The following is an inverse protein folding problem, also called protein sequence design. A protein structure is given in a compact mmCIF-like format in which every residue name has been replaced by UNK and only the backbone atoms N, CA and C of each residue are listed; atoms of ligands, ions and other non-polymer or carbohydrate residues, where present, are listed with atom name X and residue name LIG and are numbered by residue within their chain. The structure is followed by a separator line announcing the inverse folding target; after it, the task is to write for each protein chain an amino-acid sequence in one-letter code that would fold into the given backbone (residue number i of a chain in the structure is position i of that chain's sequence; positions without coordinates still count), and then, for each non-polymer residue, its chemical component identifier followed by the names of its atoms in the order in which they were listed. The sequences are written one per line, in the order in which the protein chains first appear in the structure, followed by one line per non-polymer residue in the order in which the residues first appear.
data_IF_127676242801
#
_entry.id   IF_127676242801
#
_cell.length_a   1.000
_cell.length_b   1.000
_cell.length_c   1.000
_cell.angle_alpha   90.00
_cell.angle_beta   90.00
_cell.angle_gamma   90.00
#
_symmetry.space_group_name_H-M   'P 1'
#
loop_
_entity.id
_entity.type
_entity.pdbx_description
1 polymer ?
#
# COMPACT_ATOMS: atom_id res chain seq x y z
N UNK A 1 -1.39 12.10 -21.94
CA UNK A 1 -0.83 10.31 -21.20
C UNK A 1 -0.52 10.68 -19.59
N UNK A 2 0.43 11.46 -19.42
CA UNK A 2 0.61 11.71 -17.80
C UNK A 2 -0.48 12.21 -17.28
N UNK A 3 -1.82 13.26 -17.44
CA UNK A 3 -2.93 13.25 -16.84
C UNK A 3 -3.67 12.34 -16.48
N UNK A 4 -3.96 11.18 -17.46
CA UNK A 4 -4.66 10.35 -17.28
C UNK A 4 -3.85 9.31 -15.73
N UNK A 5 -2.88 8.63 -16.05
CA UNK A 5 -2.40 7.94 -15.55
C UNK A 5 -2.25 8.63 -13.93
N UNK A 6 -2.26 9.81 -13.52
CA UNK A 6 -2.13 10.31 -12.33
C UNK A 6 -3.43 9.91 -12.07
N UNK A 7 -4.61 10.49 -12.54
CA UNK A 7 -5.73 10.27 -12.50
C UNK A 7 -6.51 9.16 -12.02
N UNK A 8 -6.27 8.17 -12.47
CA UNK A 8 -6.00 6.66 -12.66
C UNK A 8 -5.30 6.70 -11.38
N UNK A 9 -3.98 6.72 -11.29
CA UNK A 9 -3.39 5.69 -9.70
C UNK A 9 -4.43 6.92 -8.58
N UNK A 10 -4.50 8.01 -8.42
CA UNK A 10 -5.40 8.37 -7.16
C UNK A 10 -6.14 7.94 -7.16
N UNK A 11 -7.95 7.37 -8.23
CA UNK A 11 -9.04 6.86 -8.38
C UNK A 11 -8.68 5.65 -7.65
N UNK A 12 -7.65 5.06 -8.16
CA UNK A 12 -6.92 3.53 -7.98
C UNK A 12 -6.76 3.31 -6.58
N UNK A 13 -6.41 4.63 -5.90
CA UNK A 13 -5.76 4.52 -4.49
C UNK A 13 -6.79 4.34 -3.51
N UNK A 14 -8.25 4.34 -3.69
CA UNK A 14 -9.22 5.09 -2.77
C UNK A 14 -9.66 3.15 -2.62
N UNK A 15 -9.77 2.79 -3.62
CA UNK A 15 -10.36 1.15 -3.90
C UNK A 15 -9.04 0.31 -3.21
N UNK A 16 -7.64 0.42 -3.32
CA UNK A 16 -6.79 0.06 -2.69
C UNK A 16 -6.21 0.25 -0.94
N UNK A 17 -7.14 0.91 -1.03
CA UNK A 17 -6.79 1.24 0.43
C UNK A 17 -7.62 0.81 1.13
N UNK A 18 -9.30 1.04 0.12
CA UNK A 18 -10.75 0.51 1.24
C UNK A 18 -10.26 -0.95 1.44
N UNK A 19 -10.12 -2.06 0.32
CA UNK A 19 -9.62 -3.27 0.15
C UNK A 19 -8.37 -3.87 1.67
N UNK A 20 -7.38 -3.13 1.52
CA UNK A 20 -6.23 -3.16 2.64
C UNK A 20 -6.96 -3.02 4.24
N UNK A 21 -7.81 -1.89 4.35
CA UNK A 21 -8.21 -1.83 5.50
C UNK A 21 -9.68 -3.03 5.43
N UNK A 22 -10.25 -3.60 4.52
CA UNK A 22 -11.13 -4.50 4.66
C UNK A 22 -10.49 -5.66 5.13
N UNK A 23 -9.00 -5.93 4.45
CA UNK A 23 -8.24 -6.98 5.04
C UNK A 23 -8.05 -6.78 6.28
N UNK A 24 -7.38 -5.84 6.97
CA UNK A 24 -6.85 -5.32 8.04
C UNK A 24 -8.46 -5.92 9.47
N UNK A 25 -9.23 -4.91 9.02
CA UNK A 25 -10.53 -5.31 9.58
C UNK A 25 -10.83 -6.82 9.82
N UNK A 26 -10.81 -7.67 8.88
CA UNK A 26 -10.99 -9.05 8.77
C UNK A 26 -10.40 -9.68 9.61
N UNK A 27 -9.03 -9.13 9.39
CA UNK A 27 -8.06 -10.40 10.14
C UNK A 27 -8.00 -10.19 11.59
N UNK A 28 -8.08 -8.76 12.19
CA UNK A 28 -8.36 -8.06 13.15
C UNK A 28 -9.93 -9.36 13.94
N UNK A 29 -10.76 -9.09 13.38
CA UNK A 29 -11.59 -9.98 13.78
C UNK A 29 -12.01 -11.21 13.81
N UNK A 30 -10.88 -12.09 13.12
CA UNK A 30 -10.55 -13.21 12.92
C UNK A 30 -9.77 -13.44 14.03
N UNK A 31 -8.88 -13.11 14.37
CA UNK A 31 -7.91 -12.62 15.64
C UNK A 31 -8.59 -13.26 16.94
N UNK A 32 -9.17 -11.58 17.26
CA UNK A 32 -10.28 -11.81 18.16
C UNK A 32 -11.35 -12.79 18.94
N UNK A 33 -11.98 -13.32 17.51
CA UNK A 33 -13.24 -14.02 17.61
C UNK A 33 -12.64 -14.99 17.78
N UNK A 34 -11.86 -15.85 17.61
CA UNK A 34 -10.95 -17.16 17.16
C UNK A 34 -11.87 -17.97 16.60
N UNK A 35 -11.97 -17.04 15.07
CA UNK A 35 -13.07 -17.67 14.11
C UNK A 35 -11.94 -18.78 13.03
N UNK A 36 -12.15 -19.86 12.44
CA UNK A 36 -11.42 -20.69 12.02
C UNK A 36 -10.99 -19.75 10.70
N UNK A 37 -10.06 -19.93 9.68
CA UNK A 37 -9.78 -19.40 8.92
C UNK A 37 -10.08 -19.94 8.21
N UNK A 38 -10.80 -19.27 6.65
CA UNK A 38 -11.68 -19.73 5.81
C UNK A 38 -11.10 -19.19 4.38
N UNK A 39 -11.18 -20.09 3.27
CA UNK A 39 -11.51 -19.58 2.02
C UNK A 39 -11.46 -18.12 1.50
N UNK A 40 -12.50 -17.99 2.25
CA UNK A 40 -13.42 -16.30 2.25
C UNK A 40 -12.21 -15.01 2.63
N UNK A 41 -11.60 -15.43 3.85
CA UNK A 41 -10.29 -14.78 4.24
C UNK A 41 -8.93 -15.04 3.61
N UNK A 42 -8.58 -15.70 3.37
CA UNK A 42 -7.74 -15.43 2.11
C UNK A 42 -8.01 -14.76 1.32
N UNK A 43 -9.03 -14.68 0.48
CA UNK A 43 -9.62 -14.41 -0.64
C UNK A 43 -9.49 -12.66 -0.17
N UNK A 44 -9.89 -12.26 0.55
CA UNK A 44 -10.06 -10.80 1.25
C UNK A 44 -8.44 -10.28 1.07
N UNK A 45 -7.43 -11.28 1.83
CA UNK A 45 -6.38 -10.47 2.26
C UNK A 45 -5.34 -10.88 0.39
N UNK A 46 -6.21 -11.36 -0.62
CA UNK A 46 -5.38 -11.81 -1.86
C UNK A 46 -5.75 -10.25 -2.46
N UNK A 47 -6.83 -9.93 -2.11
CA UNK A 47 -7.37 -8.60 -2.92
C UNK A 47 -6.72 -7.54 -2.78
N UNK A 48 -6.62 -7.31 -1.45
CA UNK A 48 -5.46 -6.15 -0.70
C UNK A 48 -4.13 -6.30 -1.34
N UNK A 49 -3.87 -7.18 -1.39
CA UNK A 49 -2.63 -8.17 -1.79
C UNK A 49 -2.20 -6.94 -3.58
N UNK A 50 -3.08 -7.65 -4.37
CA UNK A 50 -3.68 -7.38 -5.88
C UNK A 50 -3.54 -5.81 -5.73
N UNK A 51 -4.14 -5.33 -5.39
CA UNK A 51 -5.03 -3.29 -5.68
C UNK A 51 -4.08 -2.99 -4.93
N UNK A 52 -3.28 -3.75 -3.96
CA UNK A 52 -2.12 -2.58 -3.66
C UNK A 52 -0.69 -2.89 -4.74
N UNK A 53 -0.29 -3.94 -5.03
CA UNK A 53 0.84 -4.33 -5.94
C UNK A 53 0.50 -3.48 -7.35
N UNK A 54 -1.29 -3.18 -7.86
CA UNK A 54 -1.58 -2.78 -9.10
C UNK A 54 -1.01 -0.97 -8.58
N UNK A 55 -1.71 -0.96 -7.32
CA UNK A 55 -1.42 0.63 -7.18
C UNK A 55 0.34 0.68 -6.98
N UNK A 56 0.72 -0.16 -6.64
CA UNK A 56 2.56 0.50 -7.42
C UNK A 56 3.22 0.54 -8.31
N UNK A 57 2.86 -0.68 -9.57
CA UNK A 57 3.01 -0.39 -10.60
C UNK A 57 2.63 0.65 -11.61
N UNK A 58 1.27 1.08 -11.23
CA UNK A 58 1.09 2.76 -11.62
C UNK A 58 2.02 3.80 -11.39
N UNK A 59 2.39 3.61 -9.99
CA UNK A 59 3.20 4.76 -8.69
C UNK A 59 4.42 4.59 -9.66
N UNK A 60 5.06 3.93 -9.89
CA UNK A 60 5.96 3.80 -10.94
C UNK A 60 6.16 4.40 -12.02
N UNK A 61 5.31 3.69 -12.84
CA UNK A 61 4.74 4.19 -13.86
C UNK A 61 5.10 5.79 -13.73
N UNK A 62 4.32 6.41 -12.96
CA UNK A 62 3.84 7.83 -12.50
C UNK A 62 4.98 8.77 -12.25
N UNK A 63 6.31 7.96 -11.28
CA UNK A 63 6.94 8.38 -10.91
C UNK A 63 8.14 8.59 -11.79
N UNK A 64 7.94 8.02 -12.98
CA UNK A 64 8.84 8.17 -13.84
C UNK A 64 8.62 9.46 -14.77
N UNK A 65 7.02 9.61 -15.23
CA UNK A 65 6.79 10.55 -16.20
C UNK A 65 6.18 11.64 -15.27
N UNK A 66 6.03 11.77 -14.36
CA UNK A 66 5.32 12.95 -13.69
C UNK A 66 6.59 14.14 -13.54
N UNK A 67 6.20 15.34 -13.45
CA UNK A 67 7.24 16.13 -12.99
C UNK A 67 7.04 16.56 -12.10
N UNK A 68 6.42 15.52 -10.76
CA UNK A 68 6.63 15.95 -9.30
C UNK A 68 7.57 14.28 -8.86
N UNK A 69 7.91 13.17 -9.78
CA UNK A 69 8.68 12.38 -9.45
C UNK A 69 10.13 12.54 -9.69
N UNK A 70 10.33 11.56 -10.46
CA UNK A 70 11.96 11.94 -10.51
C UNK A 70 12.72 13.22 -11.65
N UNK A 71 11.74 13.63 -12.41
CA UNK A 71 12.47 14.75 -13.09
C UNK A 71 12.17 15.98 -11.81
N UNK A 72 11.61 16.25 -10.79
CA UNK A 72 11.40 17.10 -9.92
C UNK A 72 13.34 17.33 -9.38
N UNK A 73 13.13 16.06 -8.88
CA UNK A 73 14.82 15.43 -8.24
C UNK A 73 15.75 15.65 -9.51
N UNK A 74 15.62 15.43 -10.92
CA UNK A 74 16.34 15.97 -11.66
C UNK A 74 16.67 17.30 -11.72
N UNK A 75 15.30 17.99 -11.80
CA UNK A 75 16.00 19.77 -12.05
C UNK A 75 16.42 20.52 -10.47
N UNK A 76 15.78 19.80 -9.55
CA UNK A 76 16.75 20.87 -8.48
C UNK A 76 17.72 20.45 -7.11
N UNK A 77 18.08 19.22 -7.92
CA UNK A 77 18.33 18.14 -7.13
C UNK A 77 18.10 17.28 -5.79
N UNK A 78 18.77 16.66 -5.18
CA UNK A 78 18.00 16.00 -4.15
C UNK A 78 18.16 17.17 -2.79
N UNK A 79 19.05 17.92 -2.57
CA UNK A 79 19.24 19.15 -1.31
C UNK A 79 18.10 19.99 -2.48
N UNK A 80 17.71 20.05 -2.78
CA UNK A 80 16.76 21.51 -3.26
C UNK A 80 15.25 21.22 -3.28
N UNK A 81 15.13 20.21 -2.59
CA UNK A 81 13.31 19.92 -2.62
C UNK A 81 12.62 20.59 -1.51
N UNK A 82 11.87 20.92 -1.61
CA UNK A 82 10.96 21.40 -0.63
C UNK A 82 10.58 20.54 0.00
N UNK A 83 9.28 20.78 0.94
CA UNK A 83 8.85 20.09 2.02
C UNK A 83 7.49 18.91 1.38
N UNK A 84 7.38 19.69 0.55
CA UNK A 84 6.32 19.33 -0.35
C UNK A 84 6.40 18.63 -1.78
N UNK A 85 7.64 18.64 -2.58
CA UNK A 85 8.22 18.44 -3.64
C UNK A 85 9.31 17.09 -3.10
N UNK A 86 9.51 17.06 -1.34
CA UNK A 86 10.51 15.90 -1.28
C UNK A 86 9.24 14.92 -0.68
N UNK A 87 7.99 15.22 -0.13
CA UNK A 87 7.02 14.07 0.20
C UNK A 87 6.85 13.74 -1.14
N UNK A 88 6.46 13.96 -2.52
CA UNK A 88 6.40 13.20 -3.48
C UNK A 88 7.08 12.39 -3.94
N UNK A 89 8.09 13.19 -4.41
CA UNK A 89 9.58 12.85 -5.14
C UNK A 89 10.27 11.57 -4.37
N UNK A 90 9.63 11.41 -2.79
CA UNK A 90 11.04 10.86 -2.28
C UNK A 90 9.86 9.78 -0.88
N UNK A 91 9.59 10.45 -0.02
CA UNK A 91 9.10 9.79 1.39
C UNK A 91 7.42 8.95 0.71
N UNK A 92 7.00 9.47 -0.49
CA UNK A 92 6.05 8.81 -0.51
C UNK A 92 6.28 7.60 -1.10
N UNK A 93 7.20 7.48 -2.25
CA UNK A 93 7.33 6.45 -2.97
C UNK A 93 8.29 5.13 -2.52
N UNK A 94 9.04 5.49 -0.90
CA UNK A 94 10.25 4.68 -0.51
C UNK A 94 9.12 4.09 0.35
N UNK A 95 7.79 5.24 0.95
CA UNK A 95 7.59 4.37 2.34
C UNK A 95 6.07 3.72 2.25
N UNK A 96 5.93 3.97 1.10
CA UNK A 96 4.57 2.65 0.23
C UNK A 96 5.50 1.32 -0.26
N UNK A 97 6.84 1.57 -0.52
CA UNK A 97 7.58 0.67 -1.08
C UNK A 97 8.08 -0.51 -0.04
N UNK A 98 8.50 0.23 1.32
CA UNK A 98 8.50 -0.65 2.33
C UNK A 98 7.38 -1.30 3.01
N UNK A 99 6.09 -0.39 2.73
CA UNK A 99 4.74 -0.91 3.37
C UNK A 99 4.39 -2.17 2.42
N UNK A 100 4.37 -1.96 1.17
CA UNK A 100 4.18 -3.07 0.07
C UNK A 100 5.02 -4.74 0.38
N UNK A 101 6.27 -4.18 0.61
CA UNK A 101 7.19 -5.74 1.15
C UNK A 101 6.90 -6.02 1.85
N UNK A 102 6.22 -5.42 3.56
CA UNK A 102 5.53 -5.79 4.50
C UNK A 102 4.16 -6.57 4.30
N UNK A 103 3.30 -6.31 3.37
CA UNK A 103 2.01 -6.50 3.10
C UNK A 103 2.46 -8.14 2.17
N UNK A 104 3.54 -8.00 1.53
CA UNK A 104 4.16 -9.34 1.10
C UNK A 104 4.16 -9.90 1.87
N UNK A 105 5.57 -9.68 2.46
CA UNK A 105 5.92 -10.76 3.58
C UNK A 105 4.43 -11.35 4.44
N UNK A 106 3.50 -10.77 4.72
CA UNK A 106 2.08 -11.50 5.45
C UNK A 106 1.66 -12.45 4.58
N UNK A 107 1.71 -12.12 3.36
CA UNK A 107 1.01 -13.16 2.17
C UNK A 107 1.88 -14.26 1.62
N UNK A 108 3.25 -14.14 2.00
CA UNK A 108 4.48 -14.79 1.84
C UNK A 108 4.55 -15.96 3.20
N UNK A 109 4.46 -15.44 4.16
CA UNK A 109 4.25 -16.30 5.56
C UNK A 109 2.61 -17.05 5.78
N UNK A 110 1.77 -16.15 5.74
CA UNK A 110 0.47 -16.52 5.93
C UNK A 110 0.33 -18.67 5.37
N UNK A 111 1.01 -18.83 4.14
CA UNK A 111 0.95 -20.25 3.13
C UNK A 111 1.26 -21.31 4.13
N UNK A 112 2.46 -20.89 5.15
CA UNK A 112 3.12 -21.82 5.97
C UNK A 112 2.44 -22.04 7.28
N UNK A 113 1.68 -21.45 7.52
CA UNK A 113 0.77 -21.76 9.17
C UNK A 113 0.24 -22.69 8.63
N UNK A 114 -0.42 -22.97 10.28
CA UNK A 114 -1.32 -24.29 10.14
C UNK A 114 -2.59 -23.74 10.52
N UNK A 115 -2.65 -23.44 11.70
CA UNK A 115 -3.29 -22.52 12.74
C UNK A 115 -4.14 -21.38 11.87
N UNK A 116 -5.33 -21.25 11.72
CA UNK A 116 -6.01 -19.98 11.13
C UNK A 116 -5.98 -18.73 12.19
N UNK A 117 -5.48 -19.05 13.54
CA UNK A 117 -5.35 -17.71 14.03
C UNK A 117 -3.86 -17.56 14.16
N UNK A 118 -2.88 -18.14 14.00
CA UNK A 118 -1.71 -17.58 13.21
C UNK A 118 -1.13 -16.74 11.70
N UNK A 119 -2.36 -17.21 11.15
CA UNK A 119 -2.71 -16.52 9.71
C UNK A 119 -3.63 -15.31 9.78
N UNK A 120 -4.60 -15.53 10.88
CA UNK A 120 -4.93 -14.08 11.11
C UNK A 120 -4.48 -13.17 11.87
N UNK A 121 -3.04 -13.60 12.94
CA UNK A 121 -2.33 -12.42 13.22
C UNK A 121 -1.06 -12.74 12.30
N UNK A 122 -0.76 -12.83 11.57
CA UNK A 122 0.68 -12.75 10.35
C UNK A 122 -0.76 -11.30 9.47
N UNK A 123 -1.58 -11.47 8.84
CA UNK A 123 -2.40 -10.45 8.17
C UNK A 123 -2.50 -8.65 9.30
N UNK A 124 -2.84 -9.88 10.58
CA UNK A 124 -3.15 -8.19 11.47
C UNK A 124 -2.01 -7.48 11.41
N UNK A 125 -0.68 -7.98 11.79
CA UNK A 125 0.82 -7.32 11.86
C UNK A 125 0.94 -6.86 10.88
N UNK A 126 1.26 -7.41 9.63
CA UNK A 126 1.79 -7.14 8.50
C UNK A 126 1.25 -6.08 7.84
N UNK A 127 0.14 -6.34 7.41
CA UNK A 127 -0.99 -5.86 6.74
C UNK A 127 -1.18 -4.42 7.44
N UNK A 128 -1.54 -4.56 8.71
CA UNK A 128 -1.97 -3.45 9.64
C UNK A 128 -0.92 -2.36 9.35
N UNK A 129 0.64 -3.08 9.72
CA UNK A 129 1.87 -2.18 9.17
C UNK A 129 1.85 -1.10 8.05
N UNK A 130 1.61 -2.02 7.36
CA UNK A 130 1.57 -1.85 5.48
C UNK A 130 0.46 -0.88 5.60
N UNK A 131 -1.04 -0.85 6.15
CA UNK A 131 -1.55 0.28 5.95
C UNK A 131 -0.86 1.70 7.30
N UNK A 132 -0.70 1.45 8.52
CA UNK A 132 -0.31 2.62 8.68
C UNK A 132 0.86 3.66 7.89
N UNK A 133 1.68 2.68 7.56
CA UNK A 133 2.95 3.37 6.45
C UNK A 133 2.04 3.90 5.52
N UNK A 134 1.08 3.44 5.15
CA UNK A 134 0.50 4.23 3.35
C UNK A 134 -0.16 4.83 3.91
N UNK A 135 -0.84 5.60 4.82
CA UNK A 135 -1.74 6.02 5.47
C UNK A 135 -1.12 7.82 5.59
N UNK A 136 0.76 6.93 6.87
CA UNK A 136 1.33 8.28 6.93
C UNK A 136 2.21 9.10 5.88
N UNK A 137 2.04 8.55 4.45
CA UNK A 137 3.10 8.99 3.30
C UNK A 137 1.35 9.43 2.40
N UNK A 138 0.36 9.53 2.37
CA UNK A 138 -0.74 9.85 1.44
C UNK A 138 -0.37 11.32 1.67
N UNK A 139 -0.15 11.75 -0.11
CA UNK A 139 -0.27 13.24 -0.01
C UNK A 139 -1.51 14.02 -0.03
N UNK A 140 -2.52 13.85 1.39
CA UNK A 140 -3.62 14.22 1.37
C UNK A 140 -3.91 15.15 0.64
N UNK A 141 -3.45 16.62 0.42
CA UNK A 141 -3.58 17.99 -0.47
C UNK A 141 -4.20 17.75 -1.42
N UNK A 142 -3.03 16.57 -2.39
CA UNK A 142 -3.11 16.51 -3.89
C UNK A 142 -4.11 15.57 -4.61
N UNK A 143 -4.76 14.71 -3.72
CA UNK A 143 -5.89 13.83 -3.70
C UNK A 143 -7.16 14.61 -4.46
N UNK A 144 -7.36 15.77 -4.53
CA UNK A 144 -8.60 16.73 -5.05
C UNK A 144 -8.14 17.11 -6.40
#
# INVERSE_FOLDING_TARGET
MYEFIQKFHSGWAYLALLVLVVAVVNSLIGLSSKKEFTSKDRKIALFALIAIHIQLLVGIILYFISPNGLNMIKAVGMGGLTTESRLLALEHPLINIIAIVLITIGWSKHKKLVSGESKFKTFSIFYGLGLVLILSRIPWKIWF
#
